data_IF_964130757784
#
_entry.id   IF_964130757784
#
_cell.length_a   1.000
_cell.length_b   1.000
_cell.length_c   1.000
_cell.angle_alpha   90.00
_cell.angle_beta   90.00
_cell.angle_gamma   90.00
#
_symmetry.space_group_name_H-M   'P 1'
#
loop_
_entity.id
_entity.type
_entity.pdbx_description
1 polymer ?
#
# COMPACT_ATOMS: atom_id res chain seq x y z
N UNK A 1 17.80 -4.65 -4.45
CA UNK A 1 16.73 -4.36 -3.21
C UNK A 1 15.18 -3.98 -3.39
N UNK A 2 14.36 -5.06 -3.46
CA UNK A 2 12.81 -4.85 -3.28
C UNK A 2 12.46 -3.25 -2.85
N UNK A 3 11.30 -2.46 -3.06
CA UNK A 3 11.33 -1.18 -2.42
C UNK A 3 9.53 -1.55 -2.34
N UNK A 4 9.27 -1.33 -0.95
CA UNK A 4 8.05 -1.34 -0.54
C UNK A 4 8.02 0.26 0.17
N UNK A 5 6.41 0.55 -0.48
CA UNK A 5 6.15 2.26 -0.35
C UNK A 5 5.26 1.76 0.47
N UNK A 6 4.59 2.21 2.01
CA UNK A 6 3.63 2.43 2.82
C UNK A 6 3.29 3.79 2.91
N UNK A 7 1.88 3.72 2.42
CA UNK A 7 0.74 4.71 2.87
C UNK A 7 0.04 4.92 3.59
N UNK A 8 0.55 5.72 4.68
CA UNK A 8 -0.81 5.54 6.09
C UNK A 8 -0.43 6.70 6.53
N UNK A 9 -1.49 7.91 7.07
CA UNK A 9 -1.53 8.59 8.12
C UNK A 9 -0.69 8.22 9.66
N UNK A 10 -1.03 7.20 9.67
CA UNK A 10 -0.79 6.78 11.42
C UNK A 10 0.90 6.73 11.37
N UNK A 11 1.66 7.43 12.43
CA UNK A 11 3.14 7.67 11.84
C UNK A 11 3.35 6.21 12.93
N UNK A 12 3.21 5.84 13.47
CA UNK A 12 3.16 4.45 14.49
C UNK A 12 3.67 3.72 13.47
N UNK A 13 2.19 3.38 12.82
CA UNK A 13 1.72 2.21 12.08
C UNK A 13 3.04 2.15 10.84
N UNK A 14 3.75 3.58 10.12
CA UNK A 14 4.57 3.64 9.10
C UNK A 14 5.88 2.70 10.10
N UNK A 15 6.11 3.31 11.08
CA UNK A 15 7.45 3.07 11.51
C UNK A 15 7.40 2.06 11.90
N UNK A 16 6.29 1.13 12.58
CA UNK A 16 6.15 -0.13 12.92
C UNK A 16 6.28 -1.33 11.12
N UNK A 17 5.46 -1.14 10.22
CA UNK A 17 5.89 -1.56 9.44
C UNK A 17 6.95 -1.55 8.28
N UNK A 18 7.73 -0.43 8.63
CA UNK A 18 9.04 0.00 8.30
C UNK A 18 10.28 -0.99 8.90
N UNK A 19 10.07 -1.26 10.10
CA UNK A 19 10.75 -1.60 10.63
C UNK A 19 11.01 -3.29 10.27
N UNK A 20 9.31 -3.61 10.57
CA UNK A 20 9.26 -5.42 9.86
C UNK A 20 9.93 -5.49 8.50
N UNK A 21 9.65 -4.54 7.56
CA UNK A 21 9.73 -4.90 6.19
C UNK A 21 11.72 -4.92 6.02
N UNK A 22 11.89 -3.75 6.56
CA UNK A 22 13.57 -3.68 6.77
C UNK A 22 14.14 -4.83 7.36
N UNK A 23 13.79 -5.40 7.71
CA UNK A 23 14.34 -6.46 8.77
C UNK A 23 14.07 -7.72 7.94
N UNK A 24 12.74 -8.08 7.03
CA UNK A 24 13.57 -9.11 5.96
C UNK A 24 14.10 -8.11 4.50
N UNK A 25 14.93 -7.30 4.89
CA UNK A 25 15.51 -7.02 3.60
C UNK A 25 15.23 -6.20 2.35
N UNK A 26 13.93 -5.17 2.77
CA UNK A 26 13.74 -4.66 1.92
C UNK A 26 13.73 -2.91 2.13
N UNK A 27 13.73 -2.14 1.14
CA UNK A 27 13.79 -0.59 1.36
C UNK A 27 12.40 -0.50 1.55
N UNK A 28 11.94 0.58 2.59
CA UNK A 28 10.58 1.16 2.78
C UNK A 28 10.81 2.64 2.78
N UNK A 29 9.42 2.81 1.84
CA UNK A 29 9.48 4.39 1.78
C UNK A 29 8.30 4.89 2.07
N UNK A 30 8.47 5.75 3.41
CA UNK A 30 6.96 6.32 4.16
C UNK A 30 6.05 7.37 3.23
N UNK A 31 4.85 6.92 3.18
CA UNK A 31 4.05 8.70 2.58
C UNK A 31 2.62 8.41 3.51
N UNK A 32 2.52 9.77 4.36
CA UNK A 32 1.83 9.69 5.34
C UNK A 32 0.42 10.55 4.66
N UNK A 33 0.14 10.44 3.20
CA UNK A 33 -0.94 11.00 2.60
C UNK A 33 -1.23 10.43 1.19
N UNK A 34 -2.22 10.66 0.60
CA UNK A 34 -2.33 10.19 -0.72
C UNK A 34 -1.67 11.32 -1.50
N UNK A 35 -1.35 12.45 -1.30
CA UNK A 35 -0.62 13.51 -1.72
C UNK A 35 0.73 13.27 -1.77
N UNK A 36 1.10 12.68 -0.74
CA UNK A 36 2.86 13.09 -0.68
C UNK A 36 2.99 11.22 -1.33
N UNK A 37 1.91 10.49 -1.40
CA UNK A 37 2.13 8.96 -2.22
C UNK A 37 2.40 9.62 -3.73
N UNK A 38 1.62 10.16 -4.48
CA UNK A 38 1.30 10.76 -5.73
C UNK A 38 2.79 11.87 -6.31
N UNK A 39 3.08 12.51 -5.26
CA UNK A 39 4.51 13.11 -5.17
C UNK A 39 5.71 12.66 -5.27
N UNK A 40 5.82 11.43 -4.17
CA UNK A 40 7.19 10.47 -4.10
C UNK A 40 6.98 9.39 -5.56
N UNK A 41 5.89 9.08 -6.01
CA UNK A 41 5.87 8.68 -7.41
C UNK A 41 6.06 9.19 -8.64
N UNK A 42 6.34 10.02 -8.49
CA UNK A 42 6.94 10.67 -9.78
C UNK A 42 8.87 10.61 -9.61
N UNK A 43 9.14 9.98 -8.28
CA UNK A 43 10.53 10.10 -8.75
C UNK A 43 11.32 8.65 -8.06
N UNK A 44 10.15 8.04 -7.56
CA UNK A 44 10.48 6.53 -7.25
C UNK A 44 9.44 5.23 -7.67
N UNK A 45 10.30 4.21 -7.77
CA UNK A 45 9.26 3.22 -8.46
C UNK A 45 9.16 1.90 -7.42
N UNK A 46 8.34 2.23 -6.65
CA UNK A 46 8.28 1.07 -5.23
C UNK A 46 7.57 0.05 -6.13
N UNK A 47 8.26 -1.78 -5.73
CA UNK A 47 7.83 -2.54 -6.49
C UNK A 47 6.28 -3.09 -5.74
N UNK A 48 5.63 -2.66 -4.46
CA UNK A 48 4.71 -2.84 -3.68
C UNK A 48 4.30 -1.69 -3.41
N UNK A 49 2.98 -0.73 -3.34
CA UNK A 49 1.92 0.32 -2.54
C UNK A 49 1.32 -0.28 -1.67
N UNK A 50 1.49 -0.24 0.19
CA UNK A 50 0.63 -1.00 0.85
C UNK A 50 -0.04 0.42 1.21
N UNK A 51 -1.35 0.43 0.97
CA UNK A 51 -2.47 1.69 0.81
C UNK A 51 -3.14 1.46 1.88
N UNK A 52 -3.07 2.38 2.61
CA UNK A 52 -4.29 2.44 3.77
C UNK A 52 -5.75 3.39 3.11
N UNK A 53 -6.83 2.76 3.57
CA UNK A 53 -8.16 3.48 2.95
C UNK A 53 -8.63 4.49 3.70
N UNK A 54 -8.80 4.97 4.84
CA UNK A 54 -8.39 5.78 5.52
C UNK A 54 -7.97 6.92 5.86
N UNK A 55 -7.15 7.86 4.91
CA UNK A 55 -6.37 8.62 4.92
C UNK A 55 -7.27 10.29 5.18
N UNK A 56 -7.32 11.52 5.59
CA UNK A 56 -7.70 12.50 5.32
C UNK A 56 -7.69 13.28 3.83
N UNK A 57 -8.61 14.28 3.62
CA UNK A 57 -8.31 14.57 2.41
C UNK A 57 -8.58 13.83 1.61
N UNK A 58 -7.87 13.01 0.63
CA UNK A 58 -7.60 12.03 -0.21
C UNK A 58 -7.30 10.23 0.66
N UNK A 59 -8.64 9.79 0.18
CA UNK A 59 -8.67 8.38 0.84
C UNK A 59 -7.90 7.42 -0.33
N UNK A 60 -7.50 6.59 0.51
CA UNK A 60 -6.69 5.46 -0.66
C UNK A 60 -7.09 4.58 -2.08
N UNK A 61 -8.73 4.67 -1.97
CA UNK A 61 -9.34 4.43 -2.75
C UNK A 61 -8.92 5.35 -4.28
N UNK A 62 -9.27 6.53 -3.86
CA UNK A 62 -9.10 7.76 -4.58
C UNK A 62 -7.45 7.88 -5.13
N UNK A 63 -6.98 7.64 -4.10
CA UNK A 63 -5.21 7.68 -4.29
C UNK A 63 -4.85 6.35 -5.56
N UNK A 64 -5.49 5.22 -5.21
CA UNK A 64 -5.17 4.19 -5.81
C UNK A 64 -5.34 4.42 -7.46
N UNK A 65 -6.94 4.97 -7.81
CA UNK A 65 -7.29 5.48 -8.82
C UNK A 65 -6.29 6.59 -9.62
N UNK A 66 -5.96 7.73 -8.95
CA UNK A 66 -4.67 8.68 -9.50
C UNK A 66 -3.82 7.58 -9.72
N UNK A 67 -3.25 6.72 -9.35
CA UNK A 67 -2.23 5.77 -9.94
C UNK A 67 -2.51 4.89 -10.48
N UNK A 68 -3.94 4.24 -11.07
CA UNK A 68 -4.27 3.76 -12.32
C UNK A 68 -4.17 4.47 -13.56
N UNK A 69 -4.79 6.30 -13.39
CA UNK A 69 -4.92 6.39 -14.80
C UNK A 69 -4.07 7.17 -15.04
N UNK A 70 -2.83 7.27 -14.47
CA UNK A 70 -1.52 7.86 -14.71
C UNK A 70 -0.79 6.49 -15.58
N UNK A 71 -0.36 7.14 -16.76
CA UNK A 71 0.59 5.98 -17.57
C UNK A 71 1.77 5.52 -17.02
N UNK A 72 2.32 6.04 -16.37
CA UNK A 72 3.57 5.98 -15.68
C UNK A 72 3.36 5.28 -14.24
N UNK A 73 2.24 5.49 -13.49
CA UNK A 73 1.99 4.46 -12.71
C UNK A 73 1.18 3.73 -12.70
N UNK A 74 0.52 3.04 -13.55
CA UNK A 74 -1.13 1.96 -13.86
C UNK A 74 -0.37 0.59 -13.46
N UNK A 75 0.43 0.11 -13.82
CA UNK A 75 0.87 -1.07 -13.77
C UNK A 75 1.53 -1.24 -11.85
N UNK A 76 1.42 -0.28 -11.40
CA UNK A 76 2.33 -0.34 -9.65
C UNK A 76 1.59 -1.41 -9.28
N UNK A 77 1.86 -2.48 -8.42
CA UNK A 77 1.47 -3.51 -7.35
C UNK A 77 1.16 -2.50 -6.53
N UNK A 78 -0.71 -2.72 -6.05
CA UNK A 78 -0.81 -1.95 -4.42
C UNK A 78 -1.58 -3.07 -3.98
N UNK A 79 -1.39 -3.23 -2.25
CA UNK A 79 -2.50 -3.86 -1.80
C UNK A 79 -2.72 -2.94 -0.96
N UNK A 80 -4.23 -3.48 -0.19
CA UNK A 80 -4.47 -2.46 0.74
C UNK A 80 -4.26 -2.84 2.42
N UNK A 81 -3.80 -2.20 2.97
CA UNK A 81 -3.66 -2.45 4.80
C UNK A 81 -4.68 -1.83 5.45
N UNK A 82 -5.56 -1.81 6.02
CA UNK A 82 -6.46 -0.87 6.49
C UNK A 82 -7.73 -1.41 7.85
N UNK A 83 -8.27 -0.88 8.16
CA UNK A 83 -9.26 -1.19 9.38
C UNK A 83 -10.45 -0.96 8.52
N UNK A 84 -10.73 -0.62 7.53
CA UNK A 84 -11.93 -0.56 6.30
C UNK A 84 -12.23 -2.19 6.12
N UNK A 85 -13.63 -3.35 6.16
CA UNK A 85 -13.92 -4.28 5.73
C UNK A 85 -13.59 -4.20 4.80
N UNK A 86 -13.24 -5.11 4.18
CA UNK A 86 -13.70 -5.76 2.78
C UNK A 86 -15.10 -5.59 2.10
N UNK A 87 -16.59 -6.05 3.11
CA UNK A 87 -17.28 -5.88 2.34
C UNK A 87 -17.77 -4.25 2.24
N UNK A 88 -17.28 -3.53 3.19
CA UNK A 88 -17.56 -2.18 2.67
C UNK A 88 -17.12 -1.69 1.87
N UNK A 89 -16.38 -2.14 1.22
CA UNK A 89 -15.58 -1.58 0.06
C UNK A 89 -16.83 -1.99 -1.56
N UNK A 90 -16.29 -3.66 -1.32
CA UNK A 90 -17.10 -4.60 -2.80
C UNK A 90 -15.40 -5.00 -3.46
N UNK A 91 -15.91 -6.15 -3.70
CA UNK A 91 -14.91 -7.01 -4.37
C UNK A 91 -14.69 -6.28 -6.03
N UNK A 92 -15.68 -5.50 -6.80
CA UNK A 92 -15.67 -5.28 -7.53
C UNK A 92 -14.84 -3.95 -8.00
N UNK A 93 -14.60 -3.31 -7.05
CA UNK A 93 -14.30 -1.85 -7.02
C UNK A 93 -13.08 -1.95 -6.55
N UNK A 94 -12.44 -3.17 -6.05
CA UNK A 94 -11.24 -3.79 -6.23
C UNK A 94 -10.76 -4.43 -7.40
N UNK A 95 -11.36 -5.15 -7.94
CA UNK A 95 -10.82 -5.72 -9.22
C UNK A 95 -10.86 -4.42 -10.10
N UNK A 96 -11.62 -3.22 -10.30
CA UNK A 96 -11.63 -2.48 -11.31
C UNK A 96 -10.01 -1.48 -11.40
N UNK A 97 -9.53 -1.26 -9.65
CA UNK A 97 -8.42 -0.93 -9.17
C UNK A 97 -7.24 -1.95 -9.40
N UNK A 98 -7.46 -3.06 -9.73
CA UNK A 98 -6.33 -4.36 -9.67
C UNK A 98 -5.42 -4.00 -8.62
N UNK A 99 -6.55 -4.49 -7.47
CA UNK A 99 -5.75 -4.44 -6.07
C UNK A 99 -5.22 -5.92 -5.60
N UNK A 100 -4.16 -5.90 -5.29
CA UNK A 100 -3.80 -7.85 -5.19
C UNK A 100 -4.09 -8.36 -4.00
N UNK A 101 -4.37 -7.49 -3.11
CA UNK A 101 -4.67 -8.21 -1.50
C UNK A 101 -5.42 -7.21 -0.87
N UNK A 102 -5.85 -7.75 0.60
CA UNK A 102 -6.96 -6.63 1.04
C UNK A 102 -6.40 -7.41 2.44
N UNK A 103 -5.53 -6.42 3.52
CA UNK A 103 -5.09 -6.70 4.32
C UNK A 103 -5.73 -5.61 5.96
N UNK A 104 -6.31 -6.58 6.42
CA UNK A 104 -7.02 -6.02 7.45
C UNK A 104 -6.04 -5.67 8.91
N UNK A 105 -6.62 -4.71 9.68
CA UNK A 105 -5.28 -3.98 11.12
C UNK A 105 -6.91 -4.68 11.87
N UNK A 106 -6.11 -5.12 12.86
CA UNK A 106 -5.43 -5.11 13.23
C UNK A 106 -4.12 -6.58 12.75
N UNK A 107 -2.97 -6.76 12.02
CA UNK A 107 -2.57 -7.65 11.64
C UNK A 107 -1.75 -8.64 12.30
N UNK A 108 -1.23 -9.84 11.41
CA UNK A 108 0.35 -10.44 12.43
C UNK A 108 1.16 -10.16 11.62
N UNK A 109 2.45 -10.26 12.17
CA UNK A 109 2.86 -9.38 11.80
C UNK A 109 4.02 -10.71 10.22
N UNK A 110 3.34 -11.74 11.40
CA UNK A 110 4.23 -13.18 10.49
C UNK A 110 3.43 -13.13 8.86
N UNK A 111 2.00 -13.09 9.06
CA UNK A 111 1.13 -13.13 8.01
C UNK A 111 1.50 -11.74 6.94
N UNK A 112 1.40 -10.82 7.43
CA UNK A 112 1.91 -9.59 6.39
C UNK A 112 2.96 -9.70 5.64
N UNK A 113 4.12 -10.64 6.51
CA UNK A 113 5.24 -10.49 5.85
C UNK A 113 5.16 -11.52 4.70
N UNK A 114 4.27 -12.64 5.23
CA UNK A 114 3.86 -13.91 3.77
C UNK A 114 3.12 -13.15 3.08
N UNK A 115 2.29 -12.37 3.09
CA UNK A 115 1.57 -12.03 1.75
C UNK A 115 2.11 -11.03 0.89
N UNK A 116 3.07 -9.84 1.52
CA UNK A 116 3.87 -9.24 0.86
C UNK A 116 4.68 -10.04 0.08
N UNK A 117 5.74 -11.24 0.45
CA UNK A 117 6.54 -11.99 -0.33
C UNK A 117 6.03 -12.77 -1.49
N UNK A 118 4.76 -12.97 -0.84
CA UNK A 118 3.44 -13.82 -2.56
C UNK A 118 3.72 -13.12 -3.40
N UNK A 119 3.14 -11.28 -3.06
CA UNK A 119 2.64 -10.63 -3.84
C UNK A 119 4.28 -9.90 -4.79
N UNK A 120 5.26 -9.85 -3.84
CA UNK A 120 6.28 -10.12 -4.54
C UNK A 120 7.54 -10.85 -5.51
N UNK A 121 6.60 -12.10 -5.44
CA UNK A 121 7.43 -13.61 -5.44
C UNK A 121 8.72 -13.41 -5.02
N UNK A 122 8.88 -13.62 -3.51
CA UNK A 122 10.29 -13.61 -2.94
C UNK A 122 9.53 -15.32 -2.18
#
# INVERSE_FOLDING_TARGET
MKKIMIVDDEENLVELVKAIFEQEGYEVIPAYSGKECLEKLEKVKPDLILMDMMMPEMTGKETTKKIRENPKTKNLKVAFLTVVRLSEIGKEELKKLNVLDFITKPFDNEDLVRRVKKILGD
#
